data_IF_204486504124
#
_entry.id   IF_204486504124
#
_cell.length_a   1.000
_cell.length_b   1.000
_cell.length_c   1.000
_cell.angle_alpha   90.00
_cell.angle_beta   90.00
_cell.angle_gamma   90.00
#
_symmetry.space_group_name_H-M   'P 1'
#
loop_
_entity.id
_entity.type
_entity.pdbx_description
1 polymer ?
#
# COMPACT_ATOMS: atom_id res chain seq x y z
N UNK A 1 20.06 -21.30 26.98
CA UNK A 1 19.34 -19.99 26.98
C UNK A 1 20.52 -18.75 25.74
N UNK A 2 19.27 -18.18 25.48
CA UNK A 2 20.14 -16.98 24.29
C UNK A 2 21.24 -15.90 24.93
N UNK A 3 21.85 -15.91 24.54
CA UNK A 3 23.53 -15.57 25.08
C UNK A 3 23.20 -13.93 25.81
N UNK A 4 22.32 -13.52 25.48
CA UNK A 4 21.93 -11.85 26.13
C UNK A 4 20.80 -11.63 26.58
N UNK A 5 20.55 -13.18 27.01
CA UNK A 5 18.58 -12.68 27.71
C UNK A 5 19.03 -12.18 29.46
N UNK A 6 20.30 -12.03 30.24
CA UNK A 6 20.12 -11.29 31.31
C UNK A 6 20.14 -10.16 31.21
N UNK A 7 21.18 -9.60 29.91
CA UNK A 7 21.24 -7.70 29.90
C UNK A 7 19.74 -7.33 29.11
N UNK A 8 19.05 -7.76 28.75
CA UNK A 8 17.66 -7.35 27.84
C UNK A 8 16.79 -7.68 29.41
N UNK A 9 16.59 -8.78 30.17
CA UNK A 9 16.28 -8.55 31.86
C UNK A 9 16.53 -7.00 32.34
N UNK A 10 17.39 -6.96 32.56
CA UNK A 10 18.54 -5.45 32.90
C UNK A 10 17.57 -4.34 32.30
N UNK A 11 17.95 -4.57 31.45
CA UNK A 11 17.09 -3.45 30.28
C UNK A 11 15.50 -3.12 30.62
N UNK A 12 14.40 -4.01 30.88
CA UNK A 12 13.30 -4.28 30.83
C UNK A 12 13.31 -3.64 32.36
N UNK A 13 13.69 -3.82 33.29
CA UNK A 13 13.59 -3.63 34.54
C UNK A 13 13.69 -1.98 35.00
N UNK A 14 15.01 -1.13 33.86
CA UNK A 14 15.59 -0.13 33.84
C UNK A 14 14.36 1.03 33.21
N UNK A 15 13.61 0.43 31.99
CA UNK A 15 12.55 1.26 30.88
C UNK A 15 11.46 0.69 31.58
N UNK A 16 10.98 -0.25 32.54
CA UNK A 16 9.72 -0.62 32.75
C UNK A 16 8.52 0.11 32.90
N UNK A 17 8.91 1.44 33.39
CA UNK A 17 7.62 2.15 33.21
C UNK A 17 7.68 2.49 31.65
N UNK A 18 8.67 3.40 31.25
CA UNK A 18 8.50 4.00 29.76
C UNK A 18 7.82 3.00 28.82
N UNK A 19 8.54 1.58 28.76
CA UNK A 19 8.12 0.46 27.87
C UNK A 19 6.87 0.53 28.07
N UNK A 20 5.92 0.34 29.17
CA UNK A 20 4.49 0.08 29.23
C UNK A 20 4.02 1.06 29.12
N UNK A 21 4.30 2.28 29.32
CA UNK A 21 3.63 3.74 28.81
C UNK A 21 3.91 3.29 27.33
N UNK A 22 4.81 3.23 26.68
CA UNK A 22 4.20 2.59 24.97
C UNK A 22 3.72 1.94 24.49
N UNK A 23 3.85 0.74 25.23
CA UNK A 23 3.37 -0.24 24.74
C UNK A 23 2.00 -0.12 24.83
N UNK A 24 1.21 0.61 26.09
CA UNK A 24 -0.03 0.87 26.19
C UNK A 24 -0.65 2.46 25.72
N UNK A 25 0.03 2.71 24.98
CA UNK A 25 -0.11 4.21 24.04
C UNK A 25 -0.75 4.38 23.39
N UNK A 26 -0.83 3.93 22.45
CA UNK A 26 -2.06 3.39 21.38
C UNK A 26 -3.28 2.51 21.84
N UNK A 27 -3.44 2.57 23.14
CA UNK A 27 -4.82 2.20 24.66
C UNK A 27 -5.17 2.81 25.43
N UNK A 28 -4.64 3.93 26.01
CA UNK A 28 -4.71 4.85 26.81
C UNK A 28 -4.22 6.33 26.97
N UNK A 29 -4.10 6.63 25.71
CA UNK A 29 -4.44 8.40 25.21
C UNK A 29 -5.74 8.15 24.06
N UNK A 30 -6.50 8.26 25.25
CA UNK A 30 -8.24 8.64 24.69
C UNK A 30 -7.96 9.44 23.47
N UNK A 31 -8.53 8.99 22.33
CA UNK A 31 -8.88 9.87 21.32
C UNK A 31 -10.02 10.29 22.17
N UNK A 32 -10.17 11.79 22.82
CA UNK A 32 -10.74 12.01 23.97
C UNK A 32 -12.23 12.67 23.67
N UNK A 33 -12.46 12.90 21.99
CA UNK A 33 -13.93 13.48 22.18
C UNK A 33 -14.49 11.82 22.12
N UNK A 34 -15.14 12.18 22.55
CA UNK A 34 -16.69 11.41 22.60
C UNK A 34 -17.32 12.10 21.30
N UNK A 35 -17.18 12.46 20.26
CA UNK A 35 -18.01 12.84 19.23
C UNK A 35 -16.64 12.40 18.25
N UNK A 36 -15.45 11.92 18.69
CA UNK A 36 -14.57 10.92 17.84
C UNK A 36 -14.93 9.75 17.51
N UNK A 37 -15.31 9.38 18.88
CA UNK A 37 -15.36 8.10 19.23
C UNK A 37 -17.59 7.70 18.76
N UNK A 38 -18.32 8.16 18.43
CA UNK A 38 -19.52 8.57 17.88
C UNK A 38 -19.61 8.21 16.62
N UNK A 39 -18.62 8.97 15.52
CA UNK A 39 -18.81 8.84 14.83
C UNK A 39 -18.03 8.12 13.85
N UNK A 40 -16.65 7.38 14.85
CA UNK A 40 -16.20 6.09 14.53
C UNK A 40 -16.96 4.85 14.19
N UNK A 41 -18.41 4.62 15.51
CA UNK A 41 -19.22 3.83 15.43
C UNK A 41 -20.33 3.78 14.65
N UNK A 42 -20.50 4.90 14.12
CA UNK A 42 -21.79 5.87 12.98
C UNK A 42 -21.38 5.20 11.73
N UNK A 43 -19.99 4.85 11.69
CA UNK A 43 -19.30 4.33 10.44
C UNK A 43 -18.25 2.77 10.44
N UNK A 44 -18.91 2.26 11.35
CA UNK A 44 -18.21 0.91 11.82
C UNK A 44 -19.50 0.08 11.82
N UNK A 45 -19.77 -0.28 9.82
CA UNK A 45 -21.02 -1.57 10.26
C UNK A 45 -20.56 -3.13 10.34
N UNK A 46 -21.89 -3.59 11.03
CA UNK A 46 -21.57 -4.84 11.73
C UNK A 46 -21.28 -5.96 10.38
N UNK A 47 -20.90 -7.16 10.62
CA UNK A 47 -20.60 -7.92 9.54
C UNK A 47 -22.36 -8.89 9.84
N UNK A 48 -23.68 -9.18 9.41
CA UNK A 48 -24.42 -9.80 9.21
C UNK A 48 -25.25 -9.29 8.08
N UNK A 49 -26.29 -10.38 7.75
CA UNK A 49 -26.87 -9.83 6.84
C UNK A 49 -26.06 -10.44 5.48
N UNK A 50 -25.09 -11.01 5.53
CA UNK A 50 -24.38 -10.62 4.55
C UNK A 50 -25.49 -11.97 3.27
N UNK A 51 -25.18 -11.30 1.76
CA UNK A 51 -25.49 -12.28 1.00
C UNK A 51 -25.35 -13.67 0.81
N UNK A 52 -25.73 -14.58 0.71
CA UNK A 52 -24.76 -15.75 -0.74
C UNK A 52 -24.01 -15.04 -1.31
N UNK A 53 -22.52 -16.04 -0.96
CA UNK A 53 -21.33 -16.28 -1.26
C UNK A 53 -21.44 -16.73 -3.05
N UNK A 54 -21.33 -15.47 -4.22
CA UNK A 54 -21.44 -15.79 -5.75
C UNK A 54 -20.41 -16.78 -5.64
N UNK A 55 -20.99 -18.07 -6.86
CA UNK A 55 -19.74 -19.28 -7.39
C UNK A 55 -19.61 -18.49 -8.11
N UNK A 56 -17.73 -18.73 -8.31
CA UNK A 56 -16.94 -18.22 -9.07
C UNK A 56 -15.77 -18.65 -9.60
N UNK A 57 -15.08 -18.48 -10.52
CA UNK A 57 -13.41 -18.55 -9.86
C UNK A 57 -12.74 -17.89 -9.97
N UNK A 58 -12.22 -17.91 -8.93
CA UNK A 58 -11.12 -17.04 -8.34
C UNK A 58 -9.77 -17.60 -8.22
N UNK A 59 -8.56 -17.02 -8.24
CA UNK A 59 -7.08 -16.46 -8.12
C UNK A 59 -6.57 -15.95 -7.16
N UNK A 60 -5.94 -16.52 -6.30
CA UNK A 60 -4.68 -16.20 -5.01
C UNK A 60 -3.99 -16.05 -5.93
N UNK A 61 -3.02 -14.96 -5.53
CA UNK A 61 -1.90 -14.03 -5.60
C UNK A 61 -1.19 -13.72 -5.01
N UNK A 62 0.46 -14.50 -4.59
CA UNK A 62 1.35 -14.04 -3.63
C UNK A 62 2.75 -13.78 -4.61
N UNK A 63 3.47 -13.35 -3.73
CA UNK A 63 4.88 -13.16 -4.57
C UNK A 63 6.10 -13.22 -2.97
N UNK A 64 7.24 -13.96 -3.88
CA UNK A 64 8.19 -14.34 -2.90
C UNK A 64 9.53 -13.48 -4.14
N UNK A 65 10.53 -13.26 -3.27
CA UNK A 65 11.17 -13.07 -3.42
C UNK A 65 12.89 -12.89 -2.62
N UNK A 66 14.35 -13.50 -3.29
CA UNK A 66 15.54 -13.42 -2.51
C UNK A 66 16.58 -12.85 -3.03
N UNK A 67 17.33 -12.76 -2.29
CA UNK A 67 18.78 -12.17 -2.45
C UNK A 67 20.17 -12.61 -2.30
N UNK A 68 21.00 -12.28 -2.66
CA UNK A 68 22.89 -12.27 -2.15
C UNK A 68 23.23 -11.64 -2.98
N UNK A 69 24.58 -10.91 -2.48
CA UNK A 69 25.44 -10.38 -2.00
C UNK A 69 26.55 -11.23 -2.41
N UNK A 70 27.17 -10.82 -3.56
CA UNK A 70 28.40 -11.27 -4.00
C UNK A 70 29.32 -10.54 -3.55
N UNK A 71 30.94 -11.46 -3.73
CA UNK A 71 31.98 -10.56 -3.32
C UNK A 71 32.43 -9.39 -4.09
N UNK A 72 32.09 -9.51 -5.64
CA UNK A 72 32.10 -8.32 -6.49
C UNK A 72 31.50 -7.01 -6.12
N UNK A 73 30.72 -6.99 -5.33
CA UNK A 73 29.87 -5.96 -5.02
C UNK A 73 28.30 -6.17 -5.53
N UNK A 74 28.21 -7.08 -6.45
CA UNK A 74 27.15 -7.77 -6.87
C UNK A 74 26.16 -7.94 -6.24
N UNK A 75 24.74 -8.02 -6.84
CA UNK A 75 23.54 -8.10 -5.72
C UNK A 75 22.82 -9.37 -7.25
N UNK A 76 22.62 -10.44 -6.48
CA UNK A 76 21.95 -11.65 -7.66
C UNK A 76 20.58 -11.84 -6.84
N UNK A 77 19.28 -11.54 -7.88
CA UNK A 77 18.24 -12.07 -6.79
C UNK A 77 17.40 -12.53 -7.61
N UNK A 78 16.41 -12.99 -7.12
CA UNK A 78 15.55 -14.21 -8.12
C UNK A 78 13.96 -13.38 -7.61
N UNK A 79 12.86 -13.11 -8.01
CA UNK A 79 12.09 -12.40 -7.63
C UNK A 79 10.36 -13.16 -8.51
N UNK A 80 9.97 -14.14 -7.53
CA UNK A 80 8.83 -14.90 -8.63
C UNK A 80 7.21 -14.65 -7.69
N UNK A 81 6.54 -15.04 -8.71
CA UNK A 81 4.83 -15.05 -8.09
C UNK A 81 4.12 -16.32 -8.61
N UNK A 82 2.93 -16.72 -7.50
CA UNK A 82 2.47 -17.67 -7.80
C UNK A 82 0.65 -17.28 -8.24
N UNK A 83 0.15 -17.97 -8.93
CA UNK A 83 -1.34 -17.74 -8.80
C UNK A 83 -2.17 -19.24 -8.48
N UNK A 84 -2.82 -19.30 -7.70
CA UNK A 84 -3.39 -20.93 -7.17
C UNK A 84 -4.95 -20.24 -7.47
N UNK A 85 -5.84 -21.35 -8.05
CA UNK A 85 -7.60 -21.13 -8.26
C UNK A 85 -7.95 -22.21 -7.65
N UNK A 86 -9.26 -21.79 -7.17
CA UNK A 86 -10.57 -23.13 -6.53
C UNK A 86 -10.72 -24.41 -7.41
N UNK A 87 -10.31 -23.51 -9.10
CA UNK A 87 -10.56 -24.75 -10.26
C UNK A 87 -8.72 -25.81 -10.10
N UNK A 88 -8.62 -26.65 -10.52
CA UNK A 88 -7.07 -27.19 -11.14
C UNK A 88 -6.52 -26.46 -12.52
N UNK A 89 -6.01 -24.85 -11.48
CA UNK A 89 -5.24 -23.76 -12.59
C UNK A 89 -4.31 -23.33 -11.75
N UNK A 90 -2.75 -23.43 -11.99
CA UNK A 90 -1.94 -22.62 -11.72
C UNK A 90 -1.14 -21.63 -12.65
N UNK A 91 -0.83 -20.16 -12.30
CA UNK A 91 -0.65 -19.42 -13.50
C UNK A 91 1.46 -19.23 -12.34
N UNK A 92 2.08 -18.53 -13.34
CA UNK A 92 3.38 -18.43 -12.65
C UNK A 92 4.32 -17.24 -13.74
N UNK A 93 5.25 -17.05 -12.27
CA UNK A 93 6.32 -15.34 -12.87
C UNK A 93 7.53 -15.50 -12.02
N UNK A 94 8.33 -15.67 -12.79
CA UNK A 94 9.56 -15.83 -12.09
C UNK A 94 10.81 -14.41 -12.89
N UNK A 95 11.83 -14.17 -12.90
CA UNK A 95 12.80 -12.73 -13.00
C UNK A 95 13.69 -13.26 -12.18
N UNK A 96 14.98 -13.50 -12.72
CA UNK A 96 16.60 -13.77 -12.13
C UNK A 96 16.96 -12.45 -12.71
N UNK A 97 18.33 -11.79 -12.02
CA UNK A 97 19.17 -10.86 -12.92
C UNK A 97 20.11 -10.95 -11.84
N UNK A 98 21.39 -10.11 -12.17
CA UNK A 98 22.63 -9.76 -11.16
C UNK A 98 22.89 -8.14 -11.51
N UNK A 99 23.11 -7.16 -10.65
CA UNK A 99 22.77 -5.63 -10.44
C UNK A 99 24.15 -5.27 -9.39
N UNK A 100 24.07 -4.05 -9.61
CA UNK A 100 24.36 -3.00 -8.68
C UNK A 100 23.62 -1.48 -9.04
N UNK A 101 24.43 -0.80 -7.48
CA UNK A 101 23.70 0.51 -7.17
C UNK A 101 24.52 1.99 -8.05
N UNK A 102 24.02 2.71 -8.43
CA UNK A 102 24.67 4.03 -9.00
C UNK A 102 25.38 4.69 -6.89
N UNK A 103 24.50 4.32 -6.37
CA UNK A 103 24.66 5.08 -5.49
C UNK A 103 24.64 4.05 -3.74
N UNK A 104 25.15 4.51 -3.08
CA UNK A 104 25.51 3.43 -1.68
C UNK A 104 24.22 2.63 -1.55
N UNK A 105 24.44 1.58 -0.90
CA UNK A 105 23.39 0.67 -0.99
C UNK A 105 22.14 0.17 -0.18
N UNK A 106 22.09 1.43 0.58
CA UNK A 106 20.53 1.88 1.26
C UNK A 106 19.35 1.65 0.57
N UNK A 107 19.08 0.86 -0.55
CA UNK A 107 17.75 0.71 -0.96
C UNK A 107 17.39 -0.59 -1.72
N UNK A 108 18.00 -1.22 -1.67
CA UNK A 108 17.82 -3.15 -2.30
C UNK A 108 16.68 -3.87 -2.21
N UNK A 109 16.58 -3.49 -1.21
CA UNK A 109 14.75 -4.26 -0.53
C UNK A 109 14.00 -3.31 -1.18
N UNK A 110 13.77 -1.97 -1.35
CA UNK A 110 12.29 -1.53 -1.70
C UNK A 110 12.13 -1.69 -3.56
N UNK A 111 13.87 -1.95 -4.02
CA UNK A 111 13.97 -2.24 -5.64
C UNK A 111 13.14 -3.89 -6.31
N UNK A 112 14.05 -4.94 -4.86
CA UNK A 112 13.67 -6.01 -4.92
C UNK A 112 12.03 -5.98 -4.82
N UNK A 113 11.08 -5.41 -3.65
CA UNK A 113 10.04 -5.86 -3.75
C UNK A 113 9.17 -5.17 -4.53
N UNK A 114 9.39 -4.01 -5.50
CA UNK A 114 8.71 -3.42 -6.71
C UNK A 114 9.17 -4.54 -7.83
N UNK A 115 9.96 -5.12 -7.70
CA UNK A 115 10.25 -6.47 -8.64
C UNK A 115 9.37 -7.78 -8.56
N UNK A 116 9.23 -7.95 -7.25
CA UNK A 116 8.21 -8.81 -6.44
C UNK A 116 6.59 -8.74 -6.80
N UNK A 117 6.44 -7.47 -6.78
CA UNK A 117 4.98 -6.63 -6.87
C UNK A 117 5.08 -7.02 -8.84
N UNK A 118 5.92 -6.40 -9.43
CA UNK A 118 5.63 -6.47 -10.64
C UNK A 118 5.57 -8.33 -11.67
N UNK A 119 5.99 -8.93 -10.78
CA UNK A 119 5.81 -10.74 -10.84
C UNK A 119 4.52 -10.82 -10.62
N UNK A 120 3.87 -10.55 -9.49
CA UNK A 120 2.15 -10.54 -8.93
C UNK A 120 1.56 -10.49 -9.88
N UNK A 121 1.53 -8.43 -11.11
CA UNK A 121 1.42 -8.40 -11.68
C UNK A 121 1.01 -8.74 -12.72
N UNK A 122 2.22 -9.20 -13.30
CA UNK A 122 2.38 -10.47 -14.32
C UNK A 122 1.63 -11.36 -14.29
N UNK A 123 1.82 -12.22 -13.75
CA UNK A 123 0.66 -13.15 -13.38
C UNK A 123 -0.93 -13.10 -13.14
N UNK A 124 -1.13 -12.04 -12.68
CA UNK A 124 -2.45 -11.41 -13.06
C UNK A 124 -2.70 -10.67 -14.34
N UNK A 125 -1.65 -10.50 -15.37
CA UNK A 125 -2.04 -10.00 -16.56
C UNK A 125 -1.92 -11.07 -17.32
N UNK A 126 -1.48 -12.14 -17.06
CA UNK A 126 -1.54 -13.47 -18.02
C UNK A 126 -2.61 -14.47 -17.61
N UNK A 127 -3.51 -14.19 -16.51
CA UNK A 127 -4.42 -14.60 -16.11
C UNK A 127 -5.53 -13.83 -16.85
N UNK A 128 -5.87 -12.48 -16.97
CA UNK A 128 -6.80 -11.61 -17.62
C UNK A 128 -6.58 -12.07 -19.31
N UNK A 129 -5.21 -12.34 -19.41
CA UNK A 129 -5.38 -12.36 -20.54
C UNK A 129 -5.51 -13.59 -21.71
N UNK A 130 -5.95 -14.68 -20.85
CA UNK A 130 -6.19 -15.50 -20.87
C UNK A 130 -7.62 -15.94 -21.19
N UNK A 131 -8.04 -15.14 -19.84
CA UNK A 131 -10.03 -14.87 -19.68
C UNK A 131 -10.41 -14.34 -20.79
N UNK A 132 -9.41 -12.94 -21.36
CA UNK A 132 -9.95 -12.10 -22.23
C UNK A 132 -10.48 -13.19 -23.99
N UNK A 133 -9.36 -14.09 -24.13
CA UNK A 133 -9.15 -15.61 -24.97
C UNK A 133 -10.24 -16.02 -25.44
N UNK A 134 -10.58 -16.47 -24.10
CA UNK A 134 -11.72 -17.39 -23.75
C UNK A 134 -13.49 -16.43 -24.40
N UNK A 135 -14.02 -16.60 -25.11
CA UNK A 135 -14.83 -16.40 -25.56
C UNK A 135 -15.91 -16.68 -25.03
N UNK A 136 -16.34 -17.55 -23.82
CA UNK A 136 -17.67 -17.71 -22.77
C UNK A 136 -17.49 -16.49 -21.91
N UNK A 137 -18.01 -15.42 -22.63
CA UNK A 137 -19.25 -14.89 -21.82
C UNK A 137 -19.48 -14.58 -20.29
N UNK A 138 -19.60 -14.62 -19.72
CA UNK A 138 -20.27 -14.87 -17.83
C UNK A 138 -19.96 -15.71 -17.03
N UNK A 139 -18.24 -15.71 -16.68
CA UNK A 139 -17.51 -16.33 -15.27
C UNK A 139 -17.59 -14.98 -14.53
N UNK A 140 -18.03 -15.01 -13.37
CA UNK A 140 -17.87 -14.46 -11.83
C UNK A 140 -16.31 -14.66 -11.73
N UNK A 141 -14.99 -13.98 -12.56
CA UNK A 141 -13.72 -14.20 -12.10
C UNK A 141 -13.38 -13.51 -11.17
N UNK A 142 -12.51 -13.67 -9.90
CA UNK A 142 -12.22 -12.93 -8.62
C UNK A 142 -10.93 -13.04 -8.87
N UNK A 143 -10.20 -12.21 -8.63
CA UNK A 143 -8.39 -12.24 -8.60
C UNK A 143 -8.01 -11.23 -7.08
N UNK A 144 -7.43 -12.28 -6.11
CA UNK A 144 -7.40 -11.51 -4.86
C UNK A 144 -6.06 -11.91 -5.15
N UNK A 145 -5.11 -10.56 -4.51
CA UNK A 145 -3.74 -10.34 -4.90
C UNK A 145 -2.98 -10.27 -3.21
N UNK A 146 -1.98 -10.26 -2.50
CA UNK A 146 -1.60 -10.14 -1.11
C UNK A 146 -0.68 -8.89 -1.42
N UNK A 147 -1.76 -7.42 -0.81
CA UNK A 147 -1.28 -6.49 -0.72
C UNK A 147 -2.39 -5.11 -1.09
N UNK A 148 -1.81 -4.23 -1.18
CA UNK A 148 -2.80 -2.95 -0.80
C UNK A 148 -2.74 -2.43 -2.23
N UNK A 149 -3.78 -2.36 -3.64
CA UNK A 149 -3.83 -1.94 -4.60
C UNK A 149 -3.13 -0.18 -4.77
N UNK A 150 -4.37 0.21 -4.03
CA UNK A 150 -4.09 1.41 -3.90
C UNK A 150 -2.55 2.50 -3.05
N UNK A 151 -2.31 1.77 -2.07
CA UNK A 151 -0.72 1.53 -1.41
C UNK A 151 0.14 1.46 -2.76
N UNK A 152 0.35 0.69 -3.79
CA UNK A 152 1.28 0.62 -4.56
C UNK A 152 1.37 1.46 -5.94
N UNK A 153 0.16 2.52 -5.85
CA UNK A 153 0.07 3.40 -7.09
C UNK A 153 0.26 4.18 -6.44
N UNK A 154 0.20 4.89 -5.06
CA UNK A 154 -0.04 6.22 -4.45
C UNK A 154 1.90 6.28 -4.41
N UNK A 155 2.65 5.46 -4.90
CA UNK A 155 4.49 5.37 -4.64
C UNK A 155 4.41 6.42 -5.39
N UNK A 156 5.57 7.85 -5.97
CA UNK A 156 5.47 8.83 -7.13
C UNK A 156 6.96 7.34 -7.56
N UNK A 157 6.44 7.69 -9.04
CA UNK A 157 7.16 7.02 -9.92
C UNK A 157 8.32 7.72 -10.18
N UNK A 158 9.67 7.21 -9.46
CA UNK A 158 11.41 7.79 -9.45
C UNK A 158 12.00 6.62 -9.93
N UNK A 159 13.17 7.28 -10.91
CA UNK A 159 14.62 6.47 -10.96
C UNK A 159 14.94 5.37 -9.75
N UNK A 160 14.96 4.41 -10.64
CA UNK A 160 15.46 3.01 -9.56
C UNK A 160 17.08 3.45 -9.21
N UNK A 161 17.86 3.72 -8.29
CA UNK A 161 19.24 3.35 -8.12
C UNK A 161 19.96 2.46 -8.53
N UNK A 162 19.47 1.15 -9.14
CA UNK A 162 19.77 -0.14 -10.05
C UNK A 162 20.78 0.87 -11.34
N UNK A 163 21.84 0.33 -11.29
CA UNK A 163 22.38 0.60 -13.23
C UNK A 163 21.69 -0.05 -14.35
N UNK A 164 21.27 0.36 -15.13
CA UNK A 164 20.70 -0.46 -16.00
C UNK A 164 19.35 -0.58 -16.32
N UNK A 165 18.62 0.13 -15.27
CA UNK A 165 16.68 -0.79 -15.18
C UNK A 165 16.55 0.34 -14.22
N UNK A 166 17.14 2.28 -14.54
CA UNK A 166 16.43 3.07 -13.82
C UNK A 166 15.48 3.40 -14.01
N UNK A 167 14.59 2.99 -15.00
CA UNK A 167 13.25 3.05 -15.86
C UNK A 167 12.13 1.87 -15.17
N UNK A 168 12.60 1.17 -14.51
CA UNK A 168 12.18 0.37 -13.95
C UNK A 168 10.34 0.61 -13.12
N UNK A 169 10.21 1.65 -12.47
CA UNK A 169 9.15 2.53 -12.08
C UNK A 169 8.37 2.34 -13.01
N UNK A 170 8.94 2.79 -13.95
CA UNK A 170 7.80 3.12 -15.47
C UNK A 170 7.22 1.97 -15.66
N UNK A 171 7.96 1.12 -16.29
CA UNK A 171 7.24 -0.25 -16.64
C UNK A 171 6.44 -1.08 -15.11
N UNK A 172 6.61 -0.95 -14.15
CA UNK A 172 5.70 -1.25 -13.22
C UNK A 172 4.32 -0.48 -13.42
N UNK A 173 4.40 0.85 -13.28
CA UNK A 173 3.21 1.64 -13.98
C UNK A 173 2.29 1.20 -14.53
N UNK A 174 3.06 1.33 -16.30
CA UNK A 174 2.73 0.70 -17.31
C UNK A 174 2.04 -0.85 -17.46
N UNK A 175 2.65 -2.01 -16.74
CA UNK A 175 1.69 -2.84 -16.44
C UNK A 175 0.73 -2.97 -15.57
N UNK A 176 0.84 -2.50 -14.15
CA UNK A 176 -0.59 -2.06 -13.27
C UNK A 176 -1.33 -0.86 -13.75
N UNK A 177 -1.46 -0.18 -15.31
CA UNK A 177 -2.50 0.12 -15.85
C UNK A 177 -3.43 -0.57 -16.83
N UNK A 178 -2.09 -1.62 -17.22
CA UNK A 178 -2.53 -2.57 -18.57
C UNK A 178 -3.60 -3.81 -17.60
N UNK A 179 -3.20 -4.06 -16.65
CA UNK A 179 -4.08 -4.92 -15.57
C UNK A 179 -5.45 -4.58 -15.05
N UNK A 180 -4.99 -3.40 -15.02
CA UNK A 180 -6.40 -2.61 -14.63
C UNK A 180 -7.59 -2.63 -15.65
N UNK A 181 -6.75 -1.94 -16.85
CA UNK A 181 -7.95 -1.93 -18.01
C UNK A 181 -7.76 -3.56 -18.28
N UNK A 182 -7.39 -4.55 -18.43
CA UNK A 182 -8.01 -5.98 -18.67
C UNK A 182 -9.06 -6.68 -17.76
N UNK A 183 -8.67 -6.19 -16.29
CA UNK A 183 -9.74 -6.62 -15.37
C UNK A 183 -11.10 -6.13 -16.06
N UNK A 184 -11.50 -5.01 -16.12
CA UNK A 184 -12.56 -4.14 -16.79
C UNK A 184 -13.06 -4.34 -17.76
N UNK A 185 -12.01 -4.38 -19.10
CA UNK A 185 -12.73 -5.03 -20.25
C UNK A 185 -13.29 -6.55 -20.03
N UNK A 186 -12.36 -7.43 -19.63
CA UNK A 186 -12.78 -8.87 -18.61
C UNK A 186 -13.77 -8.83 -17.74
N UNK A 187 -14.50 -7.75 -16.88
CA UNK A 187 -15.34 -7.97 -15.96
C UNK A 187 -14.64 -9.05 -14.72
N UNK A 188 -13.51 -8.85 -14.53
CA UNK A 188 -12.89 -9.69 -13.12
C UNK A 188 -12.41 -8.75 -12.39
N UNK A 189 -13.07 -9.28 -11.19
CA UNK A 189 -13.13 -8.50 -10.06
C UNK A 189 -11.55 -8.48 -9.33
N UNK A 190 -10.95 -7.59 -9.05
CA UNK A 190 -9.86 -7.74 -8.67
C UNK A 190 -9.73 -6.80 -7.37
N UNK A 191 -9.15 -7.71 -6.55
CA UNK A 191 -9.37 -7.26 -4.91
C UNK A 191 -8.07 -7.76 -4.11
N UNK A 192 -7.48 -6.31 -3.73
CA UNK A 192 -6.35 -6.01 -3.12
C UNK A 192 -6.66 -6.24 -1.37
N UNK A 193 -5.64 -7.53 -0.83
CA UNK A 193 -5.81 -7.61 1.25
C UNK A 193 -4.79 -7.39 1.34
N UNK A 194 -4.83 -6.61 2.72
CA UNK A 194 -3.71 -6.19 3.35
C UNK A 194 -3.68 -6.79 4.90
N UNK A 195 -2.91 -7.61 5.26
CA UNK A 195 -2.92 -7.90 7.34
C UNK A 195 -2.73 -6.99 8.38
N UNK A 196 -1.79 -6.35 7.38
CA UNK A 196 -0.60 -5.44 8.07
C UNK A 196 -0.98 -3.85 7.49
N UNK A 197 -2.11 -3.32 7.83
CA UNK A 197 -1.85 -1.93 7.09
C UNK A 197 -1.21 -0.92 7.51
N UNK A 198 -0.30 -0.20 7.24
CA UNK A 198 0.14 1.03 7.82
C UNK A 198 -1.32 2.47 7.27
N UNK A 199 -2.37 2.13 6.90
CA UNK A 199 -3.08 2.97 5.85
C UNK A 199 -3.94 3.82 7.73
N UNK A 200 -4.30 5.29 7.02
CA UNK A 200 -5.02 6.25 8.15
C UNK A 200 -6.26 6.35 7.74
N UNK A 201 -6.53 6.12 6.49
CA UNK A 201 -7.85 7.26 5.72
C UNK A 201 -9.06 7.12 6.37
N UNK A 202 -9.48 6.05 6.87
CA UNK A 202 -10.48 6.06 7.54
C UNK A 202 -10.25 7.02 8.60
N UNK A 203 -9.40 6.60 9.59
CA UNK A 203 -9.13 7.71 11.22
C UNK A 203 -9.18 9.31 10.24
N UNK A 204 -8.32 9.36 9.22
CA UNK A 204 -8.26 10.76 9.06
C UNK A 204 -9.77 11.45 8.30
N UNK A 205 -10.47 10.82 7.85
CA UNK A 205 -11.55 11.00 7.66
C UNK A 205 -12.87 11.33 8.84
N UNK A 206 -12.53 10.30 9.44
CA UNK A 206 -13.09 10.95 11.27
C UNK A 206 -12.35 12.41 11.60
N UNK A 207 -11.90 12.47 11.75
CA UNK A 207 -10.57 13.55 11.98
C UNK A 207 -10.93 14.48 11.28
N UNK A 208 -11.18 14.92 10.00
CA UNK A 208 -11.65 15.69 9.31
C UNK A 208 -13.33 16.33 9.64
N UNK A 209 -13.93 15.14 9.28
CA UNK A 209 -15.39 15.62 10.67
C UNK A 209 -15.63 16.07 11.57
N UNK A 210 -14.43 15.73 12.43
CA UNK A 210 -14.61 16.39 13.78
C UNK A 210 -13.74 17.86 13.49
N UNK A 211 -13.03 18.15 12.78
CA UNK A 211 -12.10 19.03 12.41
C UNK A 211 -12.73 19.81 11.68
N UNK A 212 -13.57 19.91 10.90
CA UNK A 212 -14.45 20.51 9.93
C UNK A 212 -15.94 21.66 11.22
N UNK A 213 -16.53 20.42 12.15
CA UNK A 213 -17.37 21.03 13.21
C UNK A 213 -16.59 21.79 13.88
N UNK A 214 -15.35 21.82 14.24
CA UNK A 214 -14.34 22.52 15.05
C UNK A 214 -14.12 23.88 14.78
N UNK A 215 -14.46 24.14 13.30
CA UNK A 215 -13.81 25.05 12.48
C UNK A 215 -14.96 25.89 12.93
N UNK A 216 -15.79 25.30 12.27
CA UNK A 216 -17.35 25.88 12.06
C UNK A 216 -17.95 27.04 13.35
N UNK A 217 -17.29 25.96 14.90
CA UNK A 217 -17.40 26.36 15.72
C UNK A 217 -16.72 27.72 16.21
N UNK A 218 -15.32 27.37 16.08
CA UNK A 218 -13.84 28.87 15.90
C UNK A 218 -14.12 29.67 15.04
N UNK A 219 -14.82 29.69 13.77
CA UNK A 219 -15.37 30.87 13.18
C UNK A 219 -16.12 31.79 13.74
N UNK A 220 -16.71 31.76 14.72
CA UNK A 220 -17.95 32.66 15.45
C UNK A 220 -16.80 33.27 16.37
N UNK A 221 -15.36 32.91 16.42
CA UNK A 221 -14.86 33.63 17.50
C UNK A 221 -13.71 34.48 17.35
N UNK A 222 -12.51 33.21 16.53
CA UNK A 222 -10.91 34.06 15.44
C UNK A 222 -11.76 34.37 14.13
N UNK A 223 -10.81 35.05 13.75
CA UNK A 223 -10.98 35.55 12.38
C UNK A 223 -10.93 35.24 10.83
N UNK A 224 -11.45 34.83 10.16
CA UNK A 224 -11.31 34.31 9.02
C UNK A 224 -10.13 33.66 8.25
N UNK A 225 -9.05 34.47 8.72
CA UNK A 225 -7.50 34.26 8.64
C UNK A 225 -6.73 33.15 9.17
N UNK A 226 -7.32 33.55 10.78
CA UNK A 226 -6.68 32.57 11.61
C UNK A 226 -7.42 31.31 11.70
N UNK A 227 -8.84 31.28 11.11
CA UNK A 227 -9.55 29.95 10.73
C UNK A 227 -8.92 29.10 9.69
N UNK A 228 -8.74 30.09 8.45
CA UNK A 228 -7.92 29.10 7.00
C UNK A 228 -6.56 28.66 7.92
N UNK A 229 -6.06 29.60 8.27
CA UNK A 229 -4.54 28.77 9.11
C UNK A 229 -4.96 27.95 9.81
N UNK A 230 -5.26 27.15 10.69
CA UNK A 230 -5.42 26.19 11.51
C UNK A 230 -6.32 25.28 10.29
N UNK A 231 -7.25 25.14 9.64
CA UNK A 231 -7.24 24.31 8.51
C UNK A 231 -5.93 23.78 7.49
N UNK A 232 -5.19 24.80 7.12
CA UNK A 232 -4.22 25.06 6.97
C UNK A 232 -2.55 23.81 7.48
N UNK A 233 -3.04 23.87 8.48
CA UNK A 233 -1.68 23.73 9.82
C UNK A 233 -2.53 21.89 9.45
N UNK A 234 -3.79 21.62 9.71
CA UNK A 234 -3.62 20.53 10.16
C UNK A 234 -3.66 19.59 8.81
N UNK A 235 -3.70 20.16 7.14
CA UNK A 235 -3.41 19.54 6.02
C UNK A 235 -2.13 19.58 5.70
N UNK A 236 -1.68 20.12 6.16
CA UNK A 236 0.12 19.94 6.17
C UNK A 236 0.83 19.43 7.36
N UNK A 237 0.05 18.81 8.05
CA UNK A 237 0.77 18.46 9.60
C UNK A 237 2.15 17.36 9.07
N UNK A 238 2.05 16.70 7.56
CA UNK A 238 3.33 15.88 7.26
C UNK A 238 4.63 16.70 7.16
N UNK A 239 4.24 18.01 6.92
CA UNK A 239 5.37 18.87 6.27
C UNK A 239 5.40 20.00 7.72
N UNK A 240 4.72 19.83 9.15
CA UNK A 240 5.22 21.08 9.51
C UNK A 240 6.81 21.32 9.81
N UNK A 241 6.65 22.40 9.99
CA UNK A 241 8.36 23.39 10.22
C UNK A 241 7.84 24.09 11.52
N UNK A 242 9.24 24.55 12.25
CA UNK A 242 8.96 24.92 13.38
C UNK A 242 8.55 26.41 13.67
N UNK A 243 8.74 26.90 12.68
CA UNK A 243 7.91 28.54 12.60
C UNK A 243 6.46 28.67 12.04
N UNK A 244 5.61 27.82 11.40
CA UNK A 244 4.53 27.65 11.43
C UNK A 244 4.10 27.26 12.78
N UNK A 245 4.35 26.03 13.30
CA UNK A 245 3.86 25.56 14.94
C UNK A 245 4.03 26.73 15.61
N UNK A 246 5.55 27.29 16.05
CA UNK A 246 5.57 28.76 16.65
C UNK A 246 4.17 29.79 16.57
N UNK A 247 3.51 29.75 15.56
CA UNK A 247 2.78 30.65 15.12
C UNK A 247 1.49 30.27 15.59
N UNK A 248 1.11 28.77 15.70
CA UNK A 248 0.04 28.36 16.00
C UNK A 248 0.28 28.33 18.00
N UNK A 249 1.78 28.08 17.90
CA UNK A 249 1.31 28.54 20.08
C UNK A 249 1.29 29.88 20.22
N UNK A 250 1.79 30.47 19.06
CA UNK A 250 0.86 32.19 19.73
C UNK A 250 -0.58 32.30 19.34
N UNK A 251 -1.29 31.63 18.80
CA UNK A 251 -2.58 31.74 18.44
C UNK A 251 -3.19 31.02 19.20
N UNK A 252 -2.87 30.06 20.04
CA UNK A 252 -3.23 29.11 21.08
C UNK A 252 -3.32 29.59 22.45
N UNK A 253 -1.69 30.93 22.64
CA UNK A 253 -1.69 31.79 23.60
C UNK A 253 -2.78 33.08 23.97
N UNK A 254 -3.50 33.04 23.04
CA UNK A 254 -4.61 34.27 22.72
C UNK A 254 -6.27 33.62 22.89
N UNK A 255 -6.55 32.31 22.56
CA UNK A 255 -7.35 31.69 22.72
C UNK A 255 -7.28 30.34 23.16
N UNK A 256 -6.81 30.05 24.34
CA UNK A 256 -6.33 28.79 25.23
C UNK A 256 -7.35 28.34 25.24
N UNK A 257 -8.41 28.83 26.10
CA UNK A 257 -9.92 27.67 25.83
C UNK A 257 -10.87 27.37 25.15
N UNK A 258 -10.47 28.05 23.96
CA UNK A 258 -11.52 27.90 22.70
C UNK A 258 -10.69 26.72 22.06
N UNK A 259 -9.46 26.89 21.78
CA UNK A 259 -8.67 26.21 21.09
C UNK A 259 -8.15 24.51 21.65
N UNK A 260 -8.60 24.58 22.68
CA UNK A 260 -8.31 23.28 23.54
C UNK A 260 -8.63 22.21 22.59
N UNK A 261 -9.88 21.78 21.95
CA UNK A 261 -10.49 20.91 21.29
C UNK A 261 -10.05 20.71 19.89
N UNK A 262 -9.09 21.72 19.62
CA UNK A 262 -8.06 21.97 18.39
C UNK A 262 -7.25 21.30 18.88
N UNK A 263 -6.35 21.80 19.85
CA UNK A 263 -5.47 20.92 20.52
C UNK A 263 -5.49 19.71 20.05
N UNK A 264 -6.70 18.93 20.54
CA UNK A 264 -6.42 17.56 21.04
C UNK A 264 -6.26 17.04 19.40
N UNK A 265 -7.56 17.62 18.63
CA UNK A 265 -7.50 17.20 16.81
C UNK A 265 -5.88 17.38 16.47
N UNK A 266 -4.86 18.36 16.81
CA UNK A 266 -4.29 18.43 15.79
C UNK A 266 -2.82 16.92 16.69
N UNK A 267 -2.91 17.31 17.91
CA UNK A 267 -2.19 16.14 18.48
C UNK A 267 -2.38 14.47 18.33
N UNK A 268 -3.62 14.54 17.63
CA UNK A 268 -4.08 13.20 17.07
C UNK A 268 -3.58 13.26 15.73
N UNK A 269 -3.43 14.23 15.17
CA UNK A 269 -3.12 14.29 13.50
C UNK A 269 -1.65 14.08 13.84
N UNK A 270 -1.05 14.46 14.61
CA UNK A 270 0.55 13.72 14.81
C UNK A 270 0.85 12.25 15.13
N UNK A 271 -0.36 11.85 16.20
CA UNK A 271 -0.48 10.75 16.47
C UNK A 271 -0.51 9.79 15.47
N UNK A 272 0.62 9.36 14.58
CA UNK A 272 0.60 8.72 14.01
C UNK A 272 -0.02 7.24 13.74
N UNK A 273 -1.48 6.35 14.58
CA UNK A 273 -1.76 5.45 14.84
C UNK A 273 -2.71 5.38 13.43
N UNK A 274 -2.90 4.16 13.09
CA UNK A 274 -3.33 3.40 12.35
C UNK A 274 -4.75 3.38 12.40
N UNK A 275 -5.21 2.81 11.19
CA UNK A 275 -6.86 2.76 11.01
C UNK A 275 -6.82 1.06 11.79
N UNK A 276 -5.90 0.05 11.68
CA UNK A 276 -5.78 -1.25 12.37
C UNK A 276 -5.52 -0.88 13.38
N UNK A 277 -4.63 -0.23 14.18
CA UNK A 277 -4.87 0.55 16.09
C UNK A 277 -6.31 0.37 16.23
N UNK A 278 -6.98 1.70 15.03
CA UNK A 278 -7.73 2.27 15.74
C UNK A 278 -8.69 1.18 15.62
N UNK A 279 -9.18 0.51 14.98
CA UNK A 279 -10.29 -0.42 15.13
C UNK A 279 -9.93 -1.57 15.65
N UNK A 280 -8.98 -1.79 16.11
CA UNK A 280 -8.65 -3.03 17.73
C UNK A 280 -9.03 -2.32 19.02
N UNK A 281 -8.93 -0.96 19.41
CA UNK A 281 -9.18 -0.05 20.34
C UNK A 281 -10.76 0.22 20.25
N UNK A 282 -11.64 0.28 19.09
CA UNK A 282 -13.20 0.98 19.40
C UNK A 282 -13.48 0.13 18.69
N UNK A 283 -13.61 -0.89 17.62
CA UNK A 283 -14.61 -2.01 17.88
C UNK A 283 -15.11 -3.20 18.76
N UNK A 284 -16.60 -3.13 18.66
CA UNK A 284 -17.41 -4.19 20.03
C UNK A 284 -18.06 -5.49 19.32
N UNK A 285 -18.03 -5.34 17.81
CA UNK A 285 -18.48 -6.50 17.59
C UNK A 285 -17.69 -6.70 15.80
N UNK A 286 -17.63 -7.99 15.66
CA UNK A 286 -17.37 -8.48 14.00
C UNK A 286 -18.00 -7.62 13.23
N UNK A 287 -16.94 -6.91 12.26
CA UNK A 287 -17.55 -5.81 11.42
C UNK A 287 -16.56 -5.54 10.29
N UNK A 288 -17.16 -4.02 9.76
CA UNK A 288 -15.99 -3.31 8.62
C UNK A 288 -16.43 -1.55 8.68
N UNK A 289 -15.56 -1.11 8.17
CA UNK A 289 -15.60 0.21 7.99
C UNK A 289 -16.34 0.51 6.75
N UNK A 290 -17.18 1.60 6.91
CA UNK A 290 -17.70 2.37 6.05
C UNK A 290 -17.08 2.56 4.93
N UNK A 291 -17.25 1.98 3.56
CA UNK A 291 -16.30 1.97 2.28
C UNK A 291 -16.07 3.39 2.19
N UNK A 292 -14.65 3.51 1.72
CA UNK A 292 -14.57 5.10 0.94
C UNK A 292 -14.07 4.49 -0.31
N UNK A 293 -14.05 5.89 -1.09
CA UNK A 293 -13.16 6.24 -2.41
C UNK A 293 -12.24 7.13 -2.48
N UNK A 294 -11.22 6.24 -2.50
CA UNK A 294 -10.06 7.33 -1.90
C UNK A 294 -9.45 7.51 -4.15
N UNK A 295 -9.04 8.79 -3.44
CA UNK A 295 -7.81 9.60 -4.36
C UNK A 295 -6.29 9.85 -4.05
N UNK A 296 -6.02 10.68 -4.48
CA UNK A 296 -4.37 11.33 -3.57
C UNK A 296 -4.82 12.27 -3.02
N UNK A 297 -5.62 12.14 -1.83
CA UNK A 297 -5.86 13.06 -1.16
C UNK A 297 -4.74 13.90 0.05
N UNK A 298 -3.75 13.55 -0.03
CA UNK A 298 -2.45 14.00 1.12
C UNK A 298 -1.55 14.66 0.08
N UNK A 299 -1.56 15.94 1.16
CA UNK A 299 -0.47 16.75 0.53
C UNK A 299 0.51 16.19 -0.22
N UNK A 300 1.59 15.23 -0.21
CA UNK A 300 2.59 14.87 -0.57
C UNK A 300 2.49 14.27 -1.96
N UNK A 301 1.19 13.20 -2.10
CA UNK A 301 0.47 12.33 -3.00
C UNK A 301 -0.20 13.86 -4.08
N UNK A 302 -0.75 14.72 -3.35
CA UNK A 302 -1.49 16.01 -4.28
C UNK A 302 -0.25 16.59 -5.07
N UNK A 303 0.94 17.34 -4.55
CA UNK A 303 1.75 17.82 -4.87
C UNK A 303 2.62 17.16 -6.02
N UNK A 304 2.97 16.22 -6.08
CA UNK A 304 3.53 15.04 -7.06
C UNK A 304 2.56 14.55 -8.74
N UNK A 305 0.83 14.73 -7.85
CA UNK A 305 0.15 14.24 -9.39
C UNK A 305 0.58 15.60 -9.83
N UNK A 306 0.10 16.84 -9.06
CA UNK A 306 0.29 18.50 -9.60
C UNK A 306 1.28 18.72 -10.54
N UNK A 307 2.70 18.16 -10.07
CA UNK A 307 3.92 18.16 -10.53
C UNK A 307 3.87 17.44 -12.37
N UNK A 308 3.02 16.33 -12.32
CA UNK A 308 3.07 15.53 -13.40
C UNK A 308 2.02 16.03 -14.57
N UNK A 309 0.82 16.60 -13.88
CA UNK A 309 -0.37 17.33 -14.41
C UNK A 309 0.23 18.06 -15.49
N UNK A 310 1.25 19.22 -14.52
CA UNK A 310 1.71 20.69 -15.11
C UNK A 310 2.42 20.44 -16.29
N UNK A 311 3.32 19.12 -16.14
CA UNK A 311 4.63 18.75 -17.36
C UNK A 311 4.88 18.01 -17.03
N UNK A 312 4.47 16.33 -18.02
CA UNK A 312 5.30 15.14 -17.35
C UNK A 312 6.65 15.10 -18.04
N UNK A 313 7.20 15.95 -18.91
CA UNK A 313 8.00 15.90 -19.34
C UNK A 313 9.36 16.83 -18.34
N UNK A 314 8.37 17.71 -17.49
CA UNK A 314 9.60 18.30 -16.66
C UNK A 314 10.04 17.56 -15.36
N UNK A 315 8.99 16.83 -14.84
CA UNK A 315 8.76 15.87 -13.74
C UNK A 315 10.01 14.20 -14.24
N UNK A 316 9.60 13.67 -15.79
CA UNK A 316 11.14 13.61 -16.04
C UNK A 316 12.33 13.40 -16.20
N UNK A 317 12.21 14.78 -16.58
CA UNK A 317 13.74 15.49 -16.51
C UNK A 317 14.34 15.40 -15.12
N UNK A 318 13.39 15.83 -14.21
CA UNK A 318 13.73 16.22 -12.87
C UNK A 318 13.97 14.94 -11.89
N UNK A 319 13.07 13.84 -12.27
CA UNK A 319 13.43 12.57 -11.54
C UNK A 319 13.55 11.51 -11.84
N UNK A 320 14.18 11.34 -13.40
CA UNK A 320 15.01 10.25 -14.09
C UNK A 320 15.71 10.88 -15.53
N UNK A 321 16.64 12.06 -14.43
CA UNK A 321 17.96 12.35 -14.94
C UNK A 321 19.30 11.48 -15.32
N UNK A 322 19.38 10.16 -14.60
CA UNK A 322 20.74 9.45 -15.15
C UNK A 322 20.17 8.34 -15.86
N UNK A 323 18.74 7.95 -16.25
CA UNK A 323 17.63 7.37 -17.75
C UNK A 323 18.11 8.25 -18.32
N UNK A 324 17.67 9.58 -18.47
CA UNK A 324 17.68 10.60 -19.79
C UNK A 324 18.77 10.20 -20.30
N UNK A 325 19.89 10.76 -19.34
CA UNK A 325 21.55 10.80 -19.32
C UNK A 325 21.79 9.73 -20.46
N UNK A 326 21.68 7.99 -19.84
CA UNK A 326 22.00 6.92 -19.95
C UNK A 326 21.35 6.67 -21.72
N UNK A 327 19.92 6.56 -21.95
CA UNK A 327 19.43 6.59 -22.97
C UNK A 327 19.45 7.45 -24.35
N UNK A 328 20.33 8.93 -23.83
CA UNK A 328 20.90 10.03 -24.81
C UNK A 328 22.15 9.27 -25.15
N UNK A 329 23.14 8.86 -24.58
CA UNK A 329 24.11 7.84 -24.76
C UNK A 329 23.89 7.01 -26.38
N UNK A 330 22.59 6.11 -25.37
CA UNK A 330 22.14 4.66 -26.38
C UNK A 330 21.68 5.73 -27.94
N UNK A 331 21.42 6.96 -27.90
CA UNK A 331 21.22 7.31 -28.88
C UNK A 331 19.39 6.56 -29.02
N UNK A 332 18.80 6.50 -27.85
CA UNK A 332 17.69 6.12 -27.45
C UNK A 332 16.17 7.16 -27.33
N UNK A 333 17.13 7.79 -26.45
CA UNK A 333 16.01 9.16 -25.85
C UNK A 333 14.95 9.66 -26.40
N UNK A 334 14.73 9.78 -27.59
CA UNK A 334 13.74 10.59 -28.71
C UNK A 334 12.73 9.19 -28.18
N UNK A 335 12.97 7.79 -28.54
CA UNK A 335 12.14 6.69 -28.41
C UNK A 335 11.50 7.01 -26.86
N UNK A 336 12.14 7.10 -25.74
CA UNK A 336 12.02 6.61 -24.02
C UNK A 336 11.29 8.09 -23.76
N UNK A 337 11.21 9.45 -24.14
CA UNK A 337 10.46 10.62 -23.55
C UNK A 337 9.09 10.37 -23.86
N UNK A 338 8.55 9.71 -25.12
CA UNK A 338 7.43 9.80 -25.79
C UNK A 338 6.84 8.86 -25.20
N UNK A 339 7.48 7.54 -24.30
CA UNK A 339 6.85 6.27 -24.14
C UNK A 339 6.63 6.83 -22.64
N UNK A 340 7.33 7.60 -21.76
CA UNK A 340 7.88 7.59 -20.58
C UNK A 340 6.20 8.82 -20.35
N UNK A 341 5.93 9.86 -20.98
CA UNK A 341 5.27 10.85 -20.82
C UNK A 341 3.80 9.69 -21.22
N UNK A 342 3.48 8.64 -22.06
CA UNK A 342 2.33 7.88 -22.85
C UNK A 342 2.39 7.30 -20.43
N UNK A 343 3.36 6.79 -20.36
CA UNK A 343 2.81 5.97 -19.20
C UNK A 343 2.75 6.98 -18.10
N UNK A 344 3.14 7.91 -17.62
CA UNK A 344 2.48 9.12 -16.97
C UNK A 344 1.15 9.57 -17.46
N UNK A 345 0.90 9.76 -18.55
CA UNK A 345 -0.83 9.90 -18.95
C UNK A 345 -1.83 8.92 -18.10
N UNK A 346 -1.16 7.94 -19.21
CA UNK A 346 -2.32 6.51 -18.29
C UNK A 346 -2.12 5.98 -17.18
N UNK A 347 -0.63 6.11 -16.31
CA UNK A 347 -0.75 6.92 -14.26
C UNK A 347 -1.72 7.71 -14.05
N UNK A 348 -2.22 8.96 -14.47
CA UNK A 348 -2.90 10.00 -14.17
C UNK A 348 -4.49 9.64 -14.36
N UNK A 349 -5.04 8.62 -15.35
CA UNK A 349 -5.79 8.51 -16.06
C UNK A 349 -5.94 6.65 -15.09
N UNK A 350 -5.55 6.46 -14.46
CA UNK A 350 -6.12 5.18 -13.41
C UNK A 350 -7.15 5.56 -12.91
N UNK A 351 -8.19 4.38 -12.61
CA UNK A 351 -9.39 5.16 -11.55
C UNK A 351 -8.57 4.70 -10.33
N UNK A 352 -9.73 5.67 -9.73
CA UNK A 352 -9.75 5.90 -8.22
C UNK A 352 -10.19 4.31 -7.10
N UNK A 353 -10.15 3.98 -6.45
CA UNK A 353 -10.15 2.92 -5.37
C UNK A 353 -11.02 3.22 -4.47
N UNK A 354 -11.96 1.86 -4.11
CA UNK A 354 -12.69 1.55 -2.69
C UNK A 354 -12.02 0.97 -2.08
N UNK A 355 -11.68 1.64 -0.85
CA UNK A 355 -10.89 0.80 0.41
C UNK A 355 -11.82 0.97 1.86
N UNK A 356 -12.09 0.04 2.10
CA UNK A 356 -12.64 -0.57 3.77
C UNK A 356 -11.58 -1.35 4.65
N UNK A 357 -11.99 -1.40 5.53
CA UNK A 357 -10.87 -2.43 6.82
C UNK A 357 -12.09 -3.37 7.10
N UNK A 358 -12.32 -5.11 7.07
CA UNK A 358 -12.51 -5.90 7.29
C UNK A 358 -11.99 -6.69 8.80
N UNK A 359 -12.74 -6.38 10.06
CA UNK A 359 -12.84 -7.46 11.19
C UNK A 359 -13.63 -8.47 11.15
N UNK A 360 -12.96 -9.95 10.80
CA UNK A 360 -14.15 -11.12 10.82
C UNK A 360 -14.23 -11.89 12.06
N UNK A 361 -13.18 -11.43 13.28
CA UNK A 361 -13.70 -11.65 14.47
C UNK A 361 -12.92 -11.03 15.32
N UNK A 362 -13.67 -10.68 16.60
CA UNK A 362 -12.76 -9.91 17.41
C UNK A 362 -11.86 -10.48 18.04
N UNK A 363 -10.71 -10.12 18.53
CA UNK A 363 -8.97 -10.19 18.47
C UNK A 363 -8.35 -10.62 17.33
N UNK A 364 -9.14 -10.62 16.02
CA UNK A 364 -8.41 -11.11 14.81
C UNK A 364 -7.80 -10.00 14.17
N UNK A 365 -6.68 -9.40 13.28
CA UNK A 365 -6.41 -8.47 12.62
C UNK A 365 -7.05 -7.85 11.36
N UNK A 366 -7.32 -6.54 11.31
CA UNK A 366 -8.26 -6.16 11.04
C UNK A 366 -7.55 -6.01 9.51
N UNK A 367 -8.50 -6.28 8.37
CA UNK A 367 -7.91 -6.11 6.50
C UNK A 367 -8.35 -5.25 6.15
N UNK A 368 -7.32 -4.92 5.39
CA UNK A 368 -7.88 -3.93 4.77
C UNK A 368 -7.82 -5.02 2.92
N UNK A 369 -9.22 -3.85 2.46
CA UNK A 369 -9.61 -3.76 0.92
C UNK A 369 -9.80 -3.58 0.28
N UNK A 370 -8.88 -3.49 -0.78
CA UNK A 370 -8.65 -2.74 -1.93
C UNK A 370 -9.51 -3.03 -3.17
N UNK A 371 -10.37 -2.43 -3.74
CA UNK A 371 -11.01 -2.51 -5.45
C UNK A 371 -10.60 -1.23 -6.09
N UNK A 372 -10.47 -1.26 -7.41
CA UNK A 372 -11.15 -0.51 -8.17
C UNK A 372 -12.68 0.08 -8.19
N UNK A 373 -12.43 1.55 -8.50
CA UNK A 373 -13.70 2.57 -8.22
C UNK A 373 -14.59 1.78 -9.11
N UNK A 374 -14.14 1.71 -10.55
CA UNK A 374 -15.08 1.45 -11.46
C UNK A 374 -16.05 0.47 -11.06
N UNK A 375 -15.95 -1.05 -10.15
CA UNK A 375 -16.78 -2.12 -9.80
C UNK A 375 -18.03 -0.96 -8.95
N UNK A 376 -17.77 -0.23 -8.49
CA UNK A 376 -18.82 0.37 -7.63
C UNK A 376 -19.93 1.36 -8.62
N UNK A 377 -19.28 1.96 -9.77
CA UNK A 377 -19.88 1.95 -10.90
C UNK A 377 -19.01 4.01 -10.89
N UNK A 378 -18.21 3.96 -10.31
CA UNK A 378 -17.33 5.36 -10.27
C UNK A 378 -16.81 5.88 -11.74
N UNK A 379 -17.08 6.73 -12.32
CA UNK A 379 -15.98 7.00 -13.15
C UNK A 379 -14.95 7.93 -12.82
N UNK A 380 -14.39 8.29 -11.89
CA UNK A 380 -13.62 8.77 -11.11
C UNK A 380 -12.38 8.08 -11.67
N UNK A 381 -11.43 9.37 -12.05
CA UNK A 381 -10.13 8.85 -12.40
C UNK A 381 -8.64 9.52 -11.07
N UNK A 382 -7.62 9.39 -10.85
CA UNK A 382 -6.82 9.97 -10.28
C UNK A 382 -6.02 11.44 -9.87
N UNK A 383 -6.58 11.88 -11.38
CA UNK A 383 -5.89 12.72 -11.51
C UNK A 383 -7.22 14.23 -11.42
N UNK A 384 -8.39 13.57 -11.33
CA UNK A 384 -9.89 14.49 -11.07
C UNK A 384 -10.08 14.10 -10.05
N UNK A 385 -9.85 13.09 -8.93
CA UNK A 385 -10.56 13.05 -7.70
C UNK A 385 -9.37 12.90 -6.84
N UNK A 386 -9.34 14.43 -6.06
CA UNK A 386 -8.22 14.42 -5.16
C UNK A 386 -7.97 14.57 -3.57
N UNK A 387 -9.31 13.30 -3.32
CA UNK A 387 -9.72 13.59 -1.91
C UNK A 387 -10.53 11.95 -1.96
N UNK A 388 -11.07 11.86 -0.62
CA UNK A 388 -11.37 10.70 0.01
C UNK A 388 -13.18 11.38 0.49
N UNK A 389 -13.82 9.94 -0.07
CA UNK A 389 -15.70 9.71 0.29
C UNK A 389 -16.10 9.24 0.79
N UNK A 390 -16.69 8.82 1.72
CA UNK A 390 -17.57 7.73 2.28
C UNK A 390 -18.56 7.57 0.79
N UNK A 391 -18.63 6.23 0.90
CA UNK A 391 -19.89 5.54 -0.11
C UNK A 391 -20.98 4.98 1.54
N UNK A 392 -21.97 5.29 0.32
CA UNK A 392 -23.58 5.27 1.00
C UNK A 392 -24.28 4.44 -0.11
N UNK A 393 -25.58 3.68 0.12
CA UNK A 393 -26.55 3.05 -0.47
C UNK A 393 -26.20 1.95 -1.28
N UNK A 394 -26.52 1.71 -2.54
CA UNK A 394 -26.26 0.60 -3.75
C UNK A 394 -24.33 0.34 -3.61
N UNK A 395 -23.69 1.01 -3.16
CA UNK A 395 -22.04 0.76 -3.09
C UNK A 395 -21.76 0.10 -1.83
N UNK A 396 -23.17 0.41 -0.88
CA UNK A 396 -23.06 -0.52 0.52
C UNK A 396 -23.18 -1.91 -0.05
N UNK A 397 -24.56 -2.37 -0.57
CA UNK A 397 -24.55 -3.73 -1.33
C UNK A 397 -23.50 -4.38 -2.09
N UNK A 398 -23.29 -3.94 -2.77
CA UNK A 398 -21.71 -4.44 -3.29
C UNK A 398 -20.41 -4.62 -2.01
N UNK A 399 -20.49 -3.71 -1.45
CA UNK A 399 -19.34 -4.04 -0.36
C UNK A 399 -20.11 -5.40 0.90
N UNK A 400 -21.22 -5.62 0.55
CA UNK A 400 -21.51 -6.61 1.29
C UNK A 400 -21.72 -8.08 0.87
N UNK A 401 -21.73 -7.94 -0.76
CA UNK A 401 -21.56 -8.86 -1.55
C UNK A 401 -19.85 -9.15 -2.15
N UNK A 402 -18.60 -8.49 -1.82
CA UNK A 402 -17.75 -8.41 -1.58
C UNK A 402 -17.20 -9.39 -0.55
N UNK A 403 -17.94 -8.97 1.05
CA UNK A 403 -17.79 -9.27 2.11
C UNK A 403 -17.79 -10.90 2.54
N UNK A 404 -19.31 -11.23 1.83
CA UNK A 404 -19.93 -12.79 1.79
C UNK A 404 -18.99 -13.26 0.66
N UNK A 405 -18.10 -12.80 -0.25
CA UNK A 405 -16.68 -13.60 -0.76
C UNK A 405 -15.99 -13.72 0.14
N UNK A 406 -15.41 -12.65 0.64
CA UNK A 406 -14.21 -13.04 1.36
C UNK A 406 -14.15 -13.86 2.43
N UNK A 407 -15.56 -14.01 3.23
CA UNK A 407 -15.98 -14.79 4.13
C UNK A 407 -16.45 -15.96 4.35
N UNK A 408 -16.79 -16.51 3.35
CA UNK A 408 -16.88 -17.92 2.67
C UNK A 408 -15.24 -18.32 2.15
N UNK A 409 -14.63 -17.61 2.46
CA UNK A 409 -13.37 -18.35 2.30
C UNK A 409 -12.24 -18.38 3.66
N UNK A 410 -12.77 -17.65 4.83
CA UNK A 410 -12.53 -17.22 6.07
C UNK A 410 -12.45 -18.49 6.68
N UNK A 411 -11.29 -19.17 7.49
CA UNK A 411 -11.15 -19.79 8.38
C UNK A 411 -11.16 -19.57 10.01
N UNK A 412 -9.58 -18.44 10.49
CA UNK A 412 -9.15 -18.42 11.79
C UNK A 412 -8.42 -17.23 11.59
N UNK A 413 -7.86 -16.75 12.72
CA UNK A 413 -6.36 -15.81 12.61
C UNK A 413 -5.36 -16.25 12.59
N UNK A 414 -5.18 -17.42 12.17
CA UNK A 414 -3.85 -18.05 11.94
C UNK A 414 -3.97 -17.76 9.91
N UNK A 415 -4.77 -18.46 9.38
CA UNK A 415 -5.17 -18.99 8.15
C UNK A 415 -5.47 -17.98 7.25
N UNK A 416 -6.71 -17.11 8.02
CA UNK A 416 -7.20 -16.06 6.96
C UNK A 416 -8.24 -16.55 6.17
N UNK A 417 -7.37 -16.60 4.78
CA UNK A 417 -8.23 -16.70 4.06
C UNK A 417 -6.99 -18.23 3.31
N UNK A 418 -7.76 -19.36 2.90
CA UNK A 418 -7.38 -20.40 2.82
C UNK A 418 -6.50 -20.32 1.57
N UNK A 419 -6.60 -19.71 0.84
CA UNK A 419 -6.28 -19.75 -0.83
C UNK A 419 -4.71 -18.81 -0.69
N UNK A 420 -5.21 -17.44 0.04
CA UNK A 420 -4.09 -16.69 -0.15
C UNK A 420 -2.70 -17.20 1.22
N UNK A 421 -3.20 -18.27 1.60
CA UNK A 421 -2.66 -18.48 2.55
C UNK A 421 -1.66 -19.42 1.77
N UNK A 422 -2.65 -20.69 1.27
CA UNK A 422 -1.71 -21.71 0.11
C UNK A 422 -0.66 -21.44 -0.11
N UNK A 423 -0.99 -20.15 -1.52
CA UNK A 423 -0.08 -19.37 -2.36
C UNK A 423 1.15 -18.62 -1.58
N UNK A 424 0.91 -18.19 -0.22
CA UNK A 424 1.84 -17.88 0.27
C UNK A 424 2.76 -18.87 0.66
N UNK A 425 2.51 -20.06 1.69
CA UNK A 425 3.26 -20.92 1.50
C UNK A 425 4.09 -21.79 0.17
N UNK A 426 3.32 -21.83 -0.84
CA UNK A 426 3.80 -22.15 -2.22
C UNK A 426 5.12 -21.58 -2.74
N UNK A 427 4.53 -19.94 -2.79
CA UNK A 427 5.52 -19.33 -3.29
C UNK A 427 6.83 -18.41 -2.56
N UNK A 428 6.59 -19.02 -0.94
CA UNK A 428 7.71 -18.67 -0.01
C UNK A 428 9.40 -19.37 -0.55
N UNK A 429 10.07 -18.03 -1.02
CA UNK A 429 11.33 -18.58 -1.09
C UNK A 429 12.35 -18.95 -0.44
N UNK A 430 12.79 -20.15 -0.22
CA UNK A 430 13.53 -20.93 1.02
C UNK A 430 15.03 -20.56 0.62
N UNK A 431 15.49 -21.12 1.58
CA UNK A 431 17.03 -20.70 1.43
C UNK A 431 17.83 -21.97 0.50
N UNK A 432 17.29 -22.74 0.35
CA UNK A 432 17.99 -23.75 -0.35
C UNK A 432 17.25 -23.69 -1.44
N UNK A 433 16.20 -22.81 -2.27
CA UNK A 433 16.01 -23.36 -3.22
C UNK A 433 16.78 -21.67 -4.11
N UNK A 434 16.57 -20.73 -3.29
CA UNK A 434 17.68 -20.05 -4.05
C UNK A 434 19.05 -20.32 -4.09
N UNK A 435 19.87 -21.24 -3.32
CA UNK A 435 21.12 -22.12 -3.56
C UNK A 435 20.79 -22.65 -4.99
N UNK A 436 19.60 -23.49 -5.11
CA UNK A 436 19.96 -24.06 -6.29
C UNK A 436 19.65 -22.95 -7.79
N UNK A 437 18.71 -21.98 -7.26
CA UNK A 437 18.93 -21.19 -8.24
C UNK A 437 20.23 -20.17 -8.90
N UNK A 438 20.94 -20.01 -7.72
CA UNK A 438 22.65 -19.95 -8.14
C UNK A 438 23.55 -20.54 -8.46
N UNK A 439 23.50 -21.92 -7.84
CA UNK A 439 24.04 -23.04 -8.63
C UNK A 439 23.52 -23.12 -10.09
N UNK A 440 22.36 -23.11 -10.41
CA UNK A 440 22.22 -23.23 -12.13
C UNK A 440 22.45 -22.26 -12.99
N UNK A 441 22.46 -20.90 -12.61
CA UNK A 441 22.75 -19.73 -12.62
C UNK A 441 24.88 -20.33 -13.20
N UNK A 442 25.64 -20.41 -12.24
CA UNK A 442 26.90 -20.94 -12.22
C UNK A 442 27.20 -21.84 -13.11
N UNK A 443 26.35 -22.94 -13.30
CA UNK A 443 26.75 -23.96 -13.97
C UNK A 443 26.34 -23.83 -15.59
N UNK A 444 25.20 -23.05 -15.56
CA UNK A 444 24.56 -22.24 -17.43
C UNK A 444 24.98 -21.64 -17.88
N UNK A 445 26.37 -20.55 -17.05
CA UNK A 445 27.03 -19.15 -17.51
C UNK A 445 28.72 -19.36 -17.62
N UNK A 446 28.88 -20.63 -16.79
CA UNK A 446 29.97 -21.17 -16.80
C UNK A 446 31.01 -20.04 -16.17
N UNK A 447 30.39 -19.89 -14.64
CA UNK A 447 30.83 -18.77 -13.98
C UNK A 447 31.23 -19.22 -12.88
N UNK A 448 32.30 -18.67 -11.58
CA UNK A 448 32.84 -19.04 -10.72
C UNK A 448 31.58 -17.42 -9.46
N UNK A 449 30.71 -18.10 -8.55
CA UNK A 449 30.08 -17.11 -7.99
C UNK A 449 30.84 -17.01 -6.79
N UNK A 450 31.27 -15.70 -6.05
CA UNK A 450 31.93 -15.96 -4.55
C UNK A 450 31.01 -14.85 -4.01
N UNK A 451 31.30 -15.62 -2.97
CA UNK A 451 29.96 -14.53 -2.02
C UNK A 451 30.75 -13.59 -0.80
N UNK A 452 30.44 -12.72 -0.31
CA UNK A 452 30.91 -11.87 0.54
C UNK A 452 31.20 -12.93 2.12
N UNK A 453 32.42 -12.31 3.05
CA UNK A 453 33.17 -13.18 4.04
C UNK A 453 31.32 -14.04 5.09
N UNK A 454 30.56 -13.57 5.31
CA UNK A 454 29.50 -14.05 6.67
C UNK A 454 28.81 -15.16 5.73
N UNK A 455 29.50 -15.61 4.70
CA UNK A 455 28.44 -16.90 3.73
C UNK A 455 29.93 -17.56 3.15
N UNK A 456 30.69 -17.69 3.90
CA UNK A 456 31.73 -18.49 3.64
C UNK A 456 31.38 -20.40 3.44
N UNK A 457 31.11 -20.78 2.70
CA UNK A 457 30.68 -22.14 2.15
C UNK A 457 30.93 -22.16 1.03
N UNK A 458 32.33 -22.20 0.25
CA UNK A 458 32.72 -22.39 -0.94
C UNK A 458 32.17 -23.68 -1.73
N UNK A 459 30.84 -23.42 -2.49
CA UNK A 459 30.56 -25.01 -2.94
C UNK A 459 31.32 -24.46 -4.44
N UNK A 460 32.03 -25.77 -4.57
CA UNK A 460 32.29 -26.67 -5.56
C UNK A 460 31.38 -27.16 -6.58
N UNK A 461 31.35 -26.95 -7.72
CA UNK A 461 30.99 -27.60 -8.99
C UNK A 461 30.87 -29.25 -8.65
#
# INVERSE_FOLDING_TARGET
MPEFIDLFQGILKERNVLLKERLNVGRQKALTSQKFQEIFLQNYLPLHNLPNPQKGTFFAIDGSFGQRELANGYVFYVSRALGISNIPSKEQHLIADVFTFSTGRKKTSSYITLKSEYCEFHVVHKLLSSFKAQTTSNKNNVILIDGSLYGRVMHPPIESNVLGDGEFSLKYLELYADVLKLAQETNTLLVGISKDSNASFFRNQILDLVLDDELKRLQKIISKSESEFLFQLVKNVDDLNPSVFQRYLTLFDKYPTELNCFNEILDEYLNNQTDNALILEYAKFPGFTQPMELGPARQRPIVIFNQILQSPVFYLQKRFRHVIIEKQKEKVKDQFMPWAVNVLKRYMNLPTFVSFHLLPRIGDTPMRVDIPSYEFGSTNVLKDFQRTDFLTGECLDKTKAILAFLMDQYVDFETYNVFLKTVDLEVKLSRGALDLYEQAMADRLDVLIHHTRDFRRVKFP
#
